data_IF_731757458203
#
_entry.id   IF_731757458203
#
_cell.length_a   1.000
_cell.length_b   1.000
_cell.length_c   1.000
_cell.angle_alpha   90.00
_cell.angle_beta   90.00
_cell.angle_gamma   90.00
#
_symmetry.space_group_name_H-M   'P 1'
#
loop_
_entity.id
_entity.type
_entity.pdbx_description
1 polymer ?
#
# COMPACT_ATOMS: atom_id res chain seq x y z
N UNK A 1 -17.42 -17.97 -1.14
CA UNK A 1 -16.61 -18.79 0.08
C UNK A 1 -17.42 -17.67 0.95
N UNK A 2 -17.47 -18.36 2.27
CA UNK A 2 -17.27 -17.54 3.42
C UNK A 2 -15.27 -16.94 3.50
N UNK A 3 -15.34 -16.28 4.47
CA UNK A 3 -14.23 -15.86 5.00
C UNK A 3 -13.52 -15.76 5.91
N UNK A 4 -12.33 -16.65 6.67
CA UNK A 4 -12.51 -16.74 8.10
C UNK A 4 -11.25 -15.14 8.24
N UNK A 5 -11.63 -13.95 9.51
CA UNK A 5 -10.82 -13.04 9.70
C UNK A 5 -10.30 -13.16 11.11
N UNK A 6 -9.01 -12.94 11.27
CA UNK A 6 -8.03 -13.24 12.42
C UNK A 6 -7.19 -12.17 12.46
N UNK A 7 -7.21 -11.33 13.86
CA UNK A 7 -5.88 -10.33 14.26
C UNK A 7 -4.35 -11.36 14.38
N UNK A 8 -3.61 -10.56 13.34
CA UNK A 8 -1.93 -11.09 13.77
C UNK A 8 -1.40 -9.79 14.36
N UNK A 9 0.07 -10.50 14.56
CA UNK A 9 1.02 -9.19 15.31
C UNK A 9 2.08 -10.00 14.60
N UNK A 10 2.79 -9.11 14.17
CA UNK A 10 4.50 -9.13 13.71
C UNK A 10 5.14 -8.14 14.53
N UNK A 11 6.33 -8.85 14.90
CA UNK A 11 7.34 -8.22 15.92
C UNK A 11 8.72 -7.80 14.94
N UNK A 12 9.04 -6.46 15.02
CA UNK A 12 10.04 -5.88 14.26
C UNK A 12 11.31 -5.92 15.20
N UNK A 13 12.47 -6.26 14.54
CA UNK A 13 13.71 -6.39 15.40
C UNK A 13 14.10 -5.18 16.43
N UNK A 14 13.33 -4.02 16.21
CA UNK A 14 13.51 -3.17 17.18
C UNK A 14 12.75 -3.61 18.68
N UNK A 15 11.53 -4.39 18.52
CA UNK A 15 10.74 -4.96 19.36
C UNK A 15 9.22 -4.24 19.17
N UNK A 16 9.48 -3.13 18.40
CA UNK A 16 7.79 -2.34 17.85
C UNK A 16 6.80 -3.52 17.26
N UNK A 17 5.56 -3.55 17.87
CA UNK A 17 4.49 -4.54 17.21
C UNK A 17 3.77 -3.83 16.27
N UNK A 18 3.70 -4.66 15.12
CA UNK A 18 2.90 -4.40 14.00
C UNK A 18 1.90 -5.09 13.97
N UNK A 19 0.49 -4.66 14.18
CA UNK A 19 -0.80 -4.99 13.97
C UNK A 19 -1.92 -5.32 13.19
N UNK A 20 -2.43 -5.86 12.48
CA UNK A 20 -3.42 -5.95 11.86
C UNK A 20 -4.24 -7.48 11.48
N UNK A 21 -5.01 -7.62 10.56
CA UNK A 21 -6.06 -8.61 10.49
C UNK A 21 -5.60 -9.29 8.74
N UNK A 22 -6.17 -10.56 9.05
CA UNK A 22 -5.97 -11.42 8.03
C UNK A 22 -7.32 -11.94 7.32
N UNK A 23 -7.59 -11.95 6.58
CA UNK A 23 -8.98 -12.66 5.99
C UNK A 23 -8.62 -14.16 5.34
N UNK A 24 -9.00 -15.29 5.23
CA UNK A 24 -8.88 -15.94 4.66
C UNK A 24 -9.98 -16.89 4.27
N UNK A 25 -10.10 -17.76 2.52
CA UNK A 25 -10.83 -18.39 2.13
C UNK A 25 -11.06 -19.59 3.09
N UNK A 26 -12.27 -19.93 3.49
CA UNK A 26 -12.57 -21.00 4.38
C UNK A 26 -12.50 -22.63 3.65
N UNK A 27 -12.03 -23.54 4.15
CA UNK A 27 -12.20 -24.66 3.63
C UNK A 27 -10.74 -25.05 2.62
N UNK A 28 -9.62 -24.21 2.61
CA UNK A 28 -8.72 -23.93 1.86
C UNK A 28 -7.56 -25.02 2.17
N UNK A 29 -7.09 -26.56 1.75
CA UNK A 29 -6.70 -26.57 2.19
C UNK A 29 -4.70 -26.88 1.94
N UNK A 30 -4.50 -25.90 0.29
CA UNK A 30 -3.25 -25.48 -0.37
C UNK A 30 -2.94 -24.00 0.48
N UNK A 31 -1.80 -23.95 0.14
CA UNK A 31 -1.04 -22.64 -0.10
C UNK A 31 -1.88 -21.27 -0.55
N UNK A 32 -2.00 -20.51 -0.19
CA UNK A 32 -3.01 -19.74 -0.81
C UNK A 32 -2.18 -18.19 -1.40
N UNK A 33 -2.10 -17.76 -2.55
CA UNK A 33 -1.88 -16.06 -2.70
C UNK A 33 -2.29 -15.10 -1.35
N UNK A 34 -1.40 -14.43 -1.42
CA UNK A 34 -1.83 -13.12 0.06
C UNK A 34 -1.62 -11.49 -1.19
N UNK A 35 -2.51 -10.98 -1.17
CA UNK A 35 -2.26 -9.38 -1.21
C UNK A 35 -2.02 -9.04 0.20
N UNK A 36 -1.24 -7.65 0.78
CA UNK A 36 -0.92 -7.54 1.58
C UNK A 36 -1.20 -5.87 1.02
N UNK A 37 -1.93 -5.26 2.02
CA UNK A 37 -2.81 -3.99 1.46
C UNK A 37 -1.70 -2.51 2.68
N UNK A 38 -1.39 -1.72 1.88
CA UNK A 38 -1.12 -0.73 2.57
C UNK A 38 -2.00 0.78 2.61
N UNK A 39 -2.43 0.86 3.81
CA UNK A 39 -3.34 1.99 3.76
C UNK A 39 -2.65 3.80 3.40
N UNK A 40 -3.39 4.67 3.39
CA UNK A 40 -2.71 5.43 3.57
C UNK A 40 -2.27 6.62 4.30
N UNK A 41 -1.71 8.05 4.40
CA UNK A 41 -1.13 8.76 5.34
C UNK A 41 -2.24 9.17 6.12
N UNK A 42 -1.81 9.23 7.53
CA UNK A 42 -2.46 9.24 8.50
C UNK A 42 -3.98 8.53 9.05
N UNK A 43 -3.97 7.42 7.94
CA UNK A 43 -4.98 6.34 7.77
C UNK A 43 -4.74 5.17 9.11
N UNK A 44 -5.65 4.01 8.85
CA UNK A 44 -5.51 3.04 9.87
C UNK A 44 -6.15 1.77 8.63
N UNK A 45 -5.45 0.19 9.17
CA UNK A 45 -6.23 -0.69 8.10
C UNK A 45 -7.63 -1.03 8.50
N UNK A 46 -8.28 -0.69 9.03
CA UNK A 46 -9.82 -1.08 9.51
C UNK A 46 -10.51 -0.38 8.35
N UNK A 47 -10.00 1.47 7.90
CA UNK A 47 -10.61 1.42 6.88
C UNK A 47 -10.80 0.56 5.15
N UNK A 48 -9.63 -0.18 4.89
CA UNK A 48 -9.55 -0.81 4.07
C UNK A 48 -10.50 -2.39 4.56
N UNK A 49 -10.58 -3.03 5.59
CA UNK A 49 -11.44 -4.17 5.80
C UNK A 49 -12.42 -4.70 4.80
N UNK A 50 -13.03 -3.56 4.69
CA UNK A 50 -14.23 -4.22 3.90
C UNK A 50 -14.06 -4.22 2.45
N UNK A 51 -13.10 -4.37 1.69
CA UNK A 51 -12.47 -5.18 1.16
C UNK A 51 -12.30 -6.79 1.16
N UNK A 52 -11.98 -7.11 1.97
CA UNK A 52 -11.57 -8.35 2.88
C UNK A 52 -12.62 -9.54 2.22
N UNK A 53 -13.93 -9.44 2.32
CA UNK A 53 -14.59 -10.56 1.49
C UNK A 53 -14.41 -10.93 0.57
N UNK A 54 -14.31 -9.54 -0.49
CA UNK A 54 -14.29 -9.79 -1.86
C UNK A 54 -12.97 -10.60 -2.49
N UNK A 55 -11.91 -10.23 -1.93
CA UNK A 55 -10.92 -10.73 -2.14
C UNK A 55 -11.22 -12.28 -1.43
N UNK A 56 -11.53 -13.12 -0.54
CA UNK A 56 -11.36 -13.86 0.31
C UNK A 56 -12.51 -14.92 -0.89
N UNK A 57 -13.14 -14.36 -1.43
CA UNK A 57 -14.66 -15.10 -2.09
C UNK A 57 -13.71 -14.88 -3.81
N UNK A 58 -12.63 -14.65 -4.14
CA UNK A 58 -11.71 -14.97 -5.02
C UNK A 58 -10.67 -15.83 -5.00
N UNK A 59 -10.47 -16.60 -3.68
CA UNK A 59 -9.71 -17.14 -3.46
C UNK A 59 -8.37 -16.90 -3.11
N UNK A 60 -8.30 -15.53 -2.67
CA UNK A 60 -7.44 -14.92 -2.28
C UNK A 60 -7.09 -14.21 -1.00
N UNK A 61 -5.97 -14.63 -0.04
CA UNK A 61 -5.29 -13.76 1.52
C UNK A 61 -5.58 -12.49 1.33
N UNK A 62 -6.11 -11.63 2.25
CA UNK A 62 -5.74 -10.74 2.28
C UNK A 62 -5.35 -10.16 3.93
N UNK A 63 -4.15 -9.20 3.75
CA UNK A 63 -3.55 -8.89 5.11
C UNK A 63 -3.56 -7.23 5.04
N UNK A 64 -4.36 -6.45 5.74
CA UNK A 64 -4.78 -5.45 6.23
C UNK A 64 -3.56 -5.05 7.55
N UNK A 65 -3.15 -4.01 7.65
CA UNK A 65 -2.01 -3.55 8.78
C UNK A 65 -2.12 -2.34 9.07
N UNK A 66 -1.55 -2.08 10.17
CA UNK A 66 -1.14 -0.63 10.80
C UNK A 66 0.22 -0.39 10.46
N UNK A 67 0.92 0.43 9.73
CA UNK A 67 2.19 1.14 9.65
C UNK A 67 2.61 1.45 11.48
N UNK A 68 3.63 1.16 12.15
CA UNK A 68 3.86 1.80 13.44
C UNK A 68 3.89 2.97 13.10
N UNK A 69 3.36 4.02 14.01
CA UNK A 69 3.11 5.09 14.01
C UNK A 69 2.35 6.10 12.54
N UNK A 70 1.92 5.28 11.34
CA UNK A 70 1.56 5.54 10.43
C UNK A 70 0.14 6.23 10.49
N UNK A 71 -0.65 6.64 11.73
CA UNK A 71 -2.10 7.12 11.75
C UNK A 71 -2.39 7.75 13.39
N UNK A 72 -2.74 8.76 13.39
CA UNK A 72 -3.58 8.91 15.18
C UNK A 72 -3.94 7.69 15.72
N UNK A 73 -4.94 6.99 14.66
CA UNK A 73 -5.69 5.86 15.23
C UNK A 73 -5.05 4.29 14.91
N UNK A 74 -3.73 4.12 14.48
CA UNK A 74 -2.60 2.75 14.67
C UNK A 74 -2.87 2.28 15.62
N UNK A 75 -3.07 0.81 15.88
CA UNK A 75 -3.13 -0.23 16.22
C UNK A 75 -1.67 -0.70 16.54
N UNK A 76 -0.74 -0.30 15.46
CA UNK A 76 0.53 -0.43 15.73
C UNK A 76 1.43 -0.11 16.47
N UNK A 77 2.54 -0.49 17.30
CA UNK A 77 3.24 0.73 17.99
C UNK A 77 4.15 1.71 17.30
N UNK A 78 4.55 2.78 18.09
CA UNK A 78 5.36 4.00 17.49
C UNK A 78 4.33 5.24 17.53
N UNK A 79 4.98 6.45 17.40
CA UNK A 79 4.44 7.58 17.71
C UNK A 79 4.54 8.08 15.75
N UNK A 80 2.87 8.77 15.80
CA UNK A 80 2.99 9.43 14.18
C UNK A 80 4.17 10.62 13.94
N UNK A 81 4.31 11.49 14.74
CA UNK A 81 5.90 12.32 14.82
C UNK A 81 7.38 11.88 14.30
N UNK A 82 7.16 10.28 14.64
CA UNK A 82 8.63 9.41 14.59
C UNK A 82 8.36 9.01 13.30
N UNK A 83 7.20 8.94 12.67
CA UNK A 83 7.13 8.21 11.38
C UNK A 83 7.54 9.27 9.48
N UNK A 84 8.23 8.18 9.09
CA UNK A 84 8.58 8.56 7.63
C UNK A 84 8.14 7.79 6.51
N UNK A 85 8.87 7.75 5.03
CA UNK A 85 8.60 7.09 4.26
C UNK A 85 9.51 5.78 4.47
N UNK A 86 10.10 6.25 4.91
CA UNK A 86 11.53 4.90 4.99
C UNK A 86 10.87 3.69 6.20
N UNK A 87 10.43 4.68 7.71
CA UNK A 87 10.02 3.78 8.51
C UNK A 87 8.55 2.83 8.34
N UNK A 88 8.05 3.40 7.01
CA UNK A 88 7.03 2.61 6.74
C UNK A 88 7.02 1.80 5.42
N UNK A 89 8.58 1.71 5.00
CA UNK A 89 8.60 0.77 4.29
C UNK A 89 9.78 -0.45 4.70
N UNK A 90 10.37 -0.19 6.29
CA UNK A 90 10.77 -1.19 7.06
C UNK A 90 9.79 -2.29 7.55
N UNK A 91 8.71 -1.33 7.82
CA UNK A 91 7.34 -2.28 8.37
C UNK A 91 6.96 -3.17 7.13
N UNK A 92 6.43 -2.56 6.01
CA UNK A 92 6.42 -3.12 4.89
C UNK A 92 7.43 -4.53 4.56
N UNK A 93 8.58 -4.23 4.82
CA UNK A 93 9.90 -5.18 4.04
C UNK A 93 9.86 -6.01 5.73
N UNK A 94 9.24 -5.95 6.86
CA UNK A 94 8.61 -7.02 7.84
C UNK A 94 7.74 -7.90 7.97
N UNK A 95 6.93 -7.13 7.15
CA UNK A 95 4.94 -7.91 6.91
C UNK A 95 5.75 -8.70 5.78
N UNK A 96 6.17 -8.38 4.93
CA UNK A 96 6.67 -9.20 3.82
C UNK A 96 7.50 -10.73 4.00
N UNK A 97 8.39 -10.15 5.00
CA UNK A 97 9.26 -11.46 5.70
C UNK A 97 8.56 -12.33 6.16
N UNK A 98 7.45 -12.27 7.71
CA UNK A 98 6.71 -12.36 8.43
C UNK A 98 5.80 -13.11 7.33
N UNK A 99 4.81 -12.56 6.24
CA UNK A 99 3.79 -13.53 5.22
C UNK A 99 4.48 -15.08 4.44
N UNK A 100 5.67 -14.56 4.66
CA UNK A 100 6.52 -15.84 3.72
C UNK A 100 6.71 -16.80 4.42
N UNK A 101 6.51 -16.53 6.15
CA UNK A 101 6.64 -17.89 6.78
C UNK A 101 5.58 -18.37 7.15
N UNK A 102 4.45 -17.72 6.87
CA UNK A 102 2.68 -18.36 7.21
C UNK A 102 2.54 -19.70 6.52
N UNK A 103 2.44 -20.68 6.89
CA UNK A 103 2.38 -22.24 6.65
C UNK A 103 1.17 -22.69 5.33
N UNK A 104 0.29 -21.14 5.31
CA UNK A 104 -0.91 -21.23 4.24
C UNK A 104 -0.52 -20.07 3.54
N UNK A 105 0.38 -19.41 3.47
CA UNK A 105 1.04 -18.75 1.81
C UNK A 105 1.83 -19.29 1.20
N UNK A 106 1.47 -18.69 -0.37
CA UNK A 106 2.56 -19.36 -1.45
C UNK A 106 3.15 -17.89 -1.31
N UNK A 107 4.33 -18.13 -1.03
CA UNK A 107 5.17 -17.53 -0.69
C UNK A 107 5.77 -16.68 -2.25
N UNK A 108 5.46 -17.82 -3.66
CA UNK A 108 5.93 -16.97 -5.12
C UNK A 108 4.58 -16.55 -5.55
N UNK A 109 3.58 -16.38 -4.68
CA UNK A 109 2.53 -15.12 -4.96
C UNK A 109 1.37 -14.33 -3.75
N UNK A 110 2.93 -13.63 -3.24
CA UNK A 110 2.79 -12.14 -2.73
C UNK A 110 2.65 -10.77 -3.95
N UNK A 111 1.10 -10.15 -3.20
CA UNK A 111 1.10 -9.26 -3.72
C UNK A 111 0.77 -7.98 -2.99
N UNK A 112 0.81 -6.84 -3.39
CA UNK A 112 0.66 -5.32 -2.57
C UNK A 112 -0.28 -4.80 -2.95
N UNK A 113 -0.77 -4.13 -2.48
CA UNK A 113 -1.88 -3.35 -2.96
C UNK A 113 -1.82 -2.05 -2.22
N UNK A 114 -1.60 -0.66 -2.40
CA UNK A 114 -1.05 0.18 -1.53
C UNK A 114 -2.07 1.24 -2.49
N UNK A 115 -2.84 2.24 -1.23
CA UNK A 115 -3.55 3.59 -2.03
C UNK A 115 -2.41 4.92 -0.96
N UNK A 116 -3.17 5.96 -1.93
CA UNK A 116 -2.27 6.94 -2.03
C UNK A 116 -0.80 7.06 -1.41
N UNK A 117 -0.29 7.11 0.10
CA UNK A 117 0.96 7.34 0.70
C UNK A 117 1.70 5.67 0.61
N UNK A 118 0.58 4.88 1.48
CA UNK A 118 0.89 3.31 0.82
C UNK A 118 0.94 2.87 -0.57
N UNK A 119 0.60 3.52 -1.26
CA UNK A 119 1.04 3.36 -3.00
C UNK A 119 2.23 3.71 -3.18
N UNK A 120 2.98 4.68 -2.66
CA UNK A 120 4.17 5.02 -3.20
C UNK A 120 5.42 4.02 -2.46
N UNK A 121 4.58 3.93 -0.70
CA UNK A 121 5.55 2.76 -0.08
C UNK A 121 5.45 1.07 -0.61
N UNK A 122 4.60 0.84 -1.08
CA UNK A 122 4.88 0.08 -2.14
C UNK A 122 5.40 -0.41 -3.24
N UNK A 123 5.17 0.94 -3.94
CA UNK A 123 6.27 0.93 -4.74
C UNK A 123 7.94 1.38 -4.98
N UNK A 124 7.84 1.65 -3.83
CA UNK A 124 9.48 2.06 -3.20
C UNK A 124 10.29 0.69 -2.56
N UNK A 125 9.47 -0.12 -1.95
CA UNK A 125 9.58 -1.30 -1.39
C UNK A 125 9.80 -2.84 -2.66
N UNK A 126 8.31 -2.57 -3.69
CA UNK A 126 8.69 -3.49 -4.50
C UNK A 126 9.57 -3.65 -5.75
N UNK A 127 10.41 -1.82 -5.72
CA UNK A 127 11.74 -1.97 -6.58
C UNK A 127 12.89 -2.32 -5.80
N UNK A 128 12.95 -2.54 -4.56
CA UNK A 128 14.09 -3.00 -3.69
C UNK A 128 14.16 -4.45 -3.76
N UNK A 129 12.65 -5.22 -3.98
CA UNK A 129 12.49 -6.82 -3.59
C UNK A 129 11.79 -7.24 -4.56
N UNK A 130 12.16 -7.08 -5.85
CA UNK A 130 11.23 -7.39 -6.94
C UNK A 130 11.06 -8.53 -7.12
N UNK A 131 11.63 -9.50 -6.66
CA UNK A 131 11.70 -11.40 -6.91
C UNK A 131 10.59 -11.74 -5.69
N UNK A 132 10.42 -10.76 -4.89
CA UNK A 132 8.92 -11.60 -4.07
C UNK A 132 7.87 -10.73 -4.15
N UNK A 133 7.58 -10.02 -5.01
CA UNK A 133 6.49 -9.68 -5.32
C UNK A 133 6.36 -9.78 -6.62
N UNK A 134 5.06 -10.43 -6.38
CA UNK A 134 4.45 -11.17 -7.71
C UNK A 134 3.75 -10.26 -8.84
N UNK A 135 3.01 -9.16 -8.52
CA UNK A 135 2.04 -8.28 -8.77
C UNK A 135 1.87 -7.10 -7.69
N UNK A 136 1.91 -5.65 -8.88
CA UNK A 136 1.19 -4.74 -7.67
C UNK A 136 0.33 -3.50 -7.96
N UNK A 137 -0.58 -3.39 -7.36
CA UNK A 137 -1.77 -2.46 -7.58
C UNK A 137 -2.12 -1.40 -6.76
N UNK A 138 -2.15 -0.28 -7.16
CA UNK A 138 -1.61 1.52 -7.03
C UNK A 138 -2.98 2.15 -6.64
N UNK A 139 -3.59 2.44 -6.10
CA UNK A 139 -4.71 3.45 -6.17
C UNK A 139 -4.26 4.38 -6.08
N UNK A 140 -4.63 5.57 -6.83
CA UNK A 140 -4.34 6.69 -6.67
C UNK A 140 -2.45 6.97 -5.70
N UNK A 141 -1.97 6.59 -6.20
CA UNK A 141 -0.21 6.53 -5.21
C UNK A 141 0.27 7.57 -5.18
N UNK A 142 0.60 8.32 -4.31
CA UNK A 142 0.89 9.88 -3.59
C UNK A 142 2.82 9.87 -4.42
N UNK A 143 3.32 9.71 -5.23
CA UNK A 143 3.74 10.03 -5.97
C UNK A 143 4.83 11.18 -6.35
N UNK A 144 3.41 12.64 -5.33
CA UNK A 144 4.07 13.96 -5.05
C UNK A 144 4.30 14.13 -3.74
N UNK A 145 4.22 13.27 -3.20
CA UNK A 145 5.09 13.39 -1.79
C UNK A 145 6.27 14.03 -2.08
N UNK A 146 7.36 13.67 -2.27
CA UNK A 146 8.65 14.75 -2.32
C UNK A 146 8.79 15.84 -2.52
N UNK A 147 8.06 15.96 -3.72
CA UNK A 147 7.88 17.71 -3.90
C UNK A 147 7.19 18.61 -2.63
N UNK A 148 6.02 18.21 -2.36
CA UNK A 148 5.07 18.31 -1.10
C UNK A 148 6.32 18.57 -0.19
N UNK A 149 6.68 17.71 0.21
CA UNK A 149 7.88 17.79 1.86
C UNK A 149 9.12 18.65 1.49
N UNK A 150 9.72 18.84 0.03
CA UNK A 150 10.50 20.07 -0.22
C UNK A 150 10.08 21.68 0.03
N UNK A 151 8.73 21.28 -0.42
CA UNK A 151 8.05 22.95 -0.42
C UNK A 151 7.80 23.04 1.37
N UNK A 152 7.27 22.23 1.69
CA UNK A 152 7.34 21.89 3.86
C UNK A 152 8.83 22.31 4.21
N UNK A 153 9.74 21.67 4.07
CA UNK A 153 10.93 21.51 4.33
C UNK A 153 11.51 22.93 4.28
N UNK A 154 11.87 24.04 3.44
CA UNK A 154 11.89 24.69 2.94
C UNK A 154 10.99 26.20 3.52
N UNK A 155 9.58 25.91 3.84
CA UNK A 155 9.29 26.64 4.18
C UNK A 155 8.82 26.96 5.81
N UNK A 156 9.53 25.38 6.56
CA UNK A 156 9.41 25.09 8.17
C UNK A 156 8.03 24.86 8.24
N UNK A 157 7.15 24.78 7.69
CA UNK A 157 5.66 24.29 7.96
C UNK A 157 5.60 22.73 8.00
N UNK A 158 5.21 22.43 9.00
CA UNK A 158 5.12 20.51 9.68
C UNK A 158 3.73 20.49 9.55
N UNK A 159 2.69 20.68 9.54
CA UNK A 159 1.32 20.12 8.74
C UNK A 159 0.92 19.83 7.56
N UNK A 160 0.49 18.52 7.74
CA UNK A 160 -0.47 17.90 6.13
C UNK A 160 -1.54 17.77 6.70
N UNK A 161 -2.91 17.73 5.81
CA UNK A 161 -3.96 17.35 6.32
C UNK A 161 -4.62 17.22 8.03
N UNK A 162 -4.17 18.86 8.37
CA UNK A 162 -4.88 18.90 9.96
C UNK A 162 -3.52 18.07 10.62
N UNK A 163 -2.55 17.31 10.40
CA UNK A 163 -1.34 16.44 11.06
C UNK A 163 -0.45 16.99 11.05
N UNK A 164 0.53 16.93 12.08
CA UNK A 164 1.33 17.65 12.42
C UNK A 164 2.47 16.37 12.52
N UNK A 165 3.24 16.87 11.50
CA UNK A 165 4.70 15.98 11.03
C UNK A 165 5.94 16.24 12.09
N UNK A 166 6.45 14.78 12.12
CA UNK A 166 7.93 15.03 13.16
C UNK A 166 8.74 15.49 11.45
N UNK A 167 9.98 16.46 12.22
CA UNK A 167 11.18 16.76 11.09
C UNK A 167 12.02 15.93 10.59
N UNK A 168 11.55 14.75 11.04
CA UNK A 168 12.60 13.89 9.94
C UNK A 168 11.52 13.57 8.71
N UNK A 169 10.43 13.81 8.35
CA UNK A 169 9.64 13.29 7.84
C UNK A 169 10.11 13.98 6.08
N UNK A 170 9.64 15.34 6.45
CA UNK A 170 10.21 15.97 5.25
C UNK A 170 11.78 15.73 4.86
N UNK A 171 12.65 16.18 5.71
CA UNK A 171 13.65 15.79 5.24
C UNK A 171 14.13 14.78 4.67
N UNK A 172 13.62 13.84 4.87
CA UNK A 172 14.08 12.51 4.35
C UNK A 172 13.32 12.20 2.48
N UNK A 173 11.49 12.71 2.98
CA UNK A 173 10.73 12.23 1.81
C UNK A 173 11.31 13.28 0.62
N UNK A 174 11.76 14.63 1.22
CA UNK A 174 12.35 15.75 -0.40
C UNK A 174 12.86 14.98 -1.50
N UNK A 175 14.09 14.46 -0.98
CA UNK A 175 15.11 13.50 -1.30
C UNK A 175 14.82 12.38 -2.50
N UNK A 176 13.69 11.89 -2.50
CA UNK A 176 13.24 10.48 -2.90
C UNK A 176 13.01 10.73 -4.11
N UNK A 177 14.03 10.66 -5.09
CA UNK A 177 13.61 10.30 -6.52
C UNK A 177 12.99 8.63 -7.04
N UNK A 178 11.49 9.39 -6.90
CA UNK A 178 10.35 8.01 -7.39
C UNK A 178 10.41 7.32 -8.57
N UNK A 179 10.69 8.25 -9.39
CA UNK A 179 10.58 7.63 -10.87
C UNK A 179 12.29 7.03 -11.29
N UNK A 180 12.78 7.42 -10.72
CA UNK A 180 14.25 6.82 -10.79
C UNK A 180 14.47 5.43 -10.15
N UNK A 181 13.66 5.22 -8.93
CA UNK A 181 13.58 4.36 -8.30
C UNK A 181 12.76 3.05 -8.81
N UNK A 182 11.67 3.58 -9.34
CA UNK A 182 10.19 2.55 -9.47
C UNK A 182 10.50 1.67 -10.63
N UNK A 183 11.05 1.91 -11.47
CA UNK A 183 11.97 1.29 -12.66
C UNK A 183 12.56 -0.16 -12.43
N UNK A 184 13.14 0.04 -11.23
CA UNK A 184 13.93 -1.25 -10.85
C UNK A 184 13.04 -2.27 -10.13
N UNK A 185 11.87 -2.12 -10.43
CA UNK A 185 10.44 -3.69 -9.66
C UNK A 185 10.13 -3.98 -11.36
N UNK A 186 10.36 -5.26 -11.69
CA UNK A 186 10.45 -5.64 -12.79
C UNK A 186 8.63 -6.65 -12.97
N UNK A 187 8.07 -6.33 -11.77
CA UNK A 187 6.97 -7.43 -12.34
C UNK A 187 5.38 -6.22 -12.71
N UNK A 188 4.48 -7.00 -13.09
CA UNK A 188 3.65 -5.86 -13.39
C UNK A 188 2.93 -5.31 -12.38
N UNK A 189 2.55 -4.09 -12.59
CA UNK A 189 1.77 -2.63 -12.16
C UNK A 189 0.33 -2.60 -12.77
N UNK A 190 -0.57 -2.81 -11.91
CA UNK A 190 -1.50 -2.02 -12.19
C UNK A 190 -2.01 -0.26 -11.72
N UNK A 191 -1.90 1.00 -12.16
CA UNK A 191 -2.77 1.87 -11.29
C UNK A 191 -3.97 2.34 -11.48
N UNK A 192 -4.65 2.65 -10.45
CA UNK A 192 -5.99 3.08 -10.66
C UNK A 192 -5.69 4.44 -10.11
N UNK A 193 -6.56 5.22 -11.24
CA UNK A 193 -6.27 6.75 -10.79
C UNK A 193 -8.00 7.48 -11.11
N UNK A 194 -8.72 8.08 -9.73
CA UNK A 194 -9.73 8.76 -10.05
C UNK A 194 -9.38 10.29 -11.02
N UNK A 195 -10.10 10.48 -11.88
CA UNK A 195 -9.71 11.33 -13.14
C UNK A 195 -10.06 12.74 -12.65
N UNK A 196 -10.58 12.78 -11.52
CA UNK A 196 -11.08 14.55 -10.45
C UNK A 196 -10.07 14.68 -9.17
N UNK A 197 -8.92 13.96 -9.17
CA UNK A 197 -8.47 13.52 -8.25
C UNK A 197 -7.51 15.00 -7.75
N UNK A 198 -7.98 15.77 -6.49
CA UNK A 198 -7.36 17.40 -6.31
C UNK A 198 -6.16 17.45 -5.26
N UNK A 199 -6.19 15.96 -4.86
CA UNK A 199 -4.92 15.69 -3.67
C UNK A 199 -3.57 15.08 -4.46
N UNK A 200 -3.85 14.07 -5.35
CA UNK A 200 -2.60 13.34 -5.91
C UNK A 200 -3.32 13.53 -7.46
N UNK A 201 -2.92 14.53 -8.32
CA UNK A 201 -2.70 14.61 -9.75
C UNK A 201 -2.66 13.79 -10.54
N UNK A 202 -3.84 13.16 -11.29
CA UNK A 202 -3.52 11.79 -12.09
C UNK A 202 -2.01 12.22 -13.20
N UNK A 203 -1.20 13.13 -13.40
CA UNK A 203 -0.22 13.25 -14.28
C UNK A 203 0.88 12.61 -13.38
N UNK A 204 0.78 12.06 -12.41
CA UNK A 204 1.99 11.33 -11.53
C UNK A 204 2.39 10.33 -11.62
N UNK A 205 0.48 9.48 -11.79
CA UNK A 205 0.43 8.37 -12.52
C UNK A 205 0.40 7.81 -13.45
N UNK A 206 0.59 8.83 -14.66
CA UNK A 206 0.40 8.79 -16.02
C UNK A 206 2.30 9.07 -16.30
N UNK A 207 2.92 9.84 -15.44
CA UNK A 207 4.28 9.51 -15.43
C UNK A 207 5.07 8.40 -15.00
N UNK A 208 4.33 8.11 -14.09
CA UNK A 208 5.06 6.43 -13.85
C UNK A 208 4.54 5.42 -14.69
N UNK A 209 3.47 5.37 -15.47
CA UNK A 209 3.20 4.79 -16.56
C UNK A 209 4.20 4.38 -17.67
N UNK A 210 4.84 5.41 -17.94
CA UNK A 210 6.08 5.85 -19.07
C UNK A 210 7.35 5.23 -18.69
N UNK A 211 7.46 5.21 -17.14
CA UNK A 211 8.75 4.52 -16.76
C UNK A 211 8.61 3.06 -16.35
N UNK A 212 7.80 2.41 -15.96
CA UNK A 212 7.30 0.41 -15.48
C UNK A 212 7.52 -0.09 -16.50
N UNK A 213 8.58 -1.19 -16.41
CA UNK A 213 8.32 -2.04 -17.75
C UNK A 213 7.26 -2.90 -17.94
N UNK A 214 6.35 -3.15 -17.56
CA UNK A 214 5.03 -3.56 -17.17
C UNK A 214 3.99 -3.12 -16.54
N UNK A 215 3.42 -1.93 -17.36
CA UNK A 215 2.17 -0.76 -16.45
C UNK A 215 1.01 -0.99 -17.32
N UNK A 216 -0.10 -0.81 -16.34
CA UNK A 216 -1.47 -0.56 -16.74
C UNK A 216 -1.82 0.45 -16.23
N UNK A 217 -2.27 1.61 -16.51
CA UNK A 217 -3.48 2.47 -16.08
C UNK A 217 -4.99 2.67 -16.30
N UNK A 218 -5.68 2.60 -15.22
CA UNK A 218 -7.24 2.41 -15.47
C UNK A 218 -7.59 4.07 -14.58
N UNK A 219 -8.33 4.83 -15.47
CA UNK A 219 -9.04 5.93 -14.75
C UNK A 219 -10.29 5.95 -14.50
N UNK A 220 -10.54 6.22 -13.84
CA UNK A 220 -12.29 6.18 -12.92
C UNK A 220 -13.24 7.63 -13.21
N UNK A 221 -13.87 7.83 -14.17
CA UNK A 221 -14.24 9.36 -14.73
C UNK A 221 -15.10 9.74 -13.44
N UNK A 222 -14.34 11.21 -13.55
CA UNK A 222 -15.54 11.77 -11.93
C UNK A 222 -15.12 11.33 -10.50
N UNK A 223 -13.83 10.64 -10.47
CA UNK A 223 -13.76 9.82 -8.95
C UNK A 223 -12.87 10.48 -8.70
N UNK A 224 -12.42 11.27 -7.30
CA UNK A 224 -11.79 12.41 -6.48
C UNK A 224 -10.55 11.22 -6.21
N UNK A 225 -9.85 11.59 -5.05
CA UNK A 225 -8.78 10.98 -3.90
C UNK A 225 -9.76 10.53 -2.64
N UNK A 226 -9.53 9.06 -2.67
CA UNK A 226 -10.13 8.19 -1.90
C UNK A 226 -11.15 7.29 -2.49
N UNK A 227 -11.70 6.01 -2.46
CA UNK A 227 -12.44 5.65 -3.14
C UNK A 227 -13.30 5.10 -2.41
N UNK A 228 -14.88 6.07 -2.25
CA UNK A 228 -16.27 5.21 -1.75
C UNK A 228 -17.09 4.56 -3.03
N UNK A 229 -18.31 3.99 -2.15
CA UNK A 229 -19.54 3.61 -3.27
C UNK A 229 -19.12 2.53 -3.97
N UNK A 230 -19.45 2.89 -5.35
CA UNK A 230 -18.87 2.69 -6.88
C UNK A 230 -18.02 2.79 -6.76
N UNK A 231 -17.16 3.61 -6.71
CA UNK A 231 -15.60 3.60 -6.93
C UNK A 231 -15.23 2.54 -6.57
N UNK A 232 -15.37 2.66 -5.17
CA UNK A 232 -14.20 1.53 -4.49
C UNK A 232 -14.98 0.43 -4.42
N UNK A 233 -15.98 -0.33 -5.44
CA UNK A 233 -16.31 -1.63 -5.59
C UNK A 233 -15.67 -1.90 -6.86
N UNK A 234 -15.69 -0.82 -7.96
CA UNK A 234 -14.64 -0.93 -9.23
C UNK A 234 -13.37 -1.03 -8.79
N UNK A 235 -12.56 -0.56 -8.40
CA UNK A 235 -11.33 -0.09 -7.97
C UNK A 235 -10.87 -1.40 -7.63
N UNK A 236 -11.81 -2.31 -6.35
CA UNK A 236 -11.48 -3.59 -6.05
C UNK A 236 -11.76 -4.73 -7.11
N UNK A 237 -12.86 -4.60 -7.81
CA UNK A 237 -13.28 -5.53 -9.01
C UNK A 237 -11.91 -5.47 -9.78
N UNK A 238 -11.28 -4.37 -10.43
CA UNK A 238 -10.51 -4.19 -11.02
C UNK A 238 -8.89 -5.33 -10.63
N UNK A 239 -8.70 -4.72 -9.16
CA UNK A 239 -7.40 -5.49 -8.45
C UNK A 239 -7.51 -6.65 -8.57
N UNK A 240 -8.87 -7.56 -8.35
CA UNK A 240 -8.69 -9.10 -7.98
C UNK A 240 -8.83 -9.61 -9.83
N UNK A 241 -9.49 -8.78 -10.72
CA UNK A 241 -9.15 -9.19 -11.71
C UNK A 241 -7.39 -9.40 -12.47
N UNK A 242 -6.86 -8.26 -11.81
CA UNK A 242 -5.40 -8.10 -12.37
C UNK A 242 -4.69 -9.39 -11.18
N UNK A 243 -4.67 -9.53 -10.35
CA UNK A 243 -4.25 -10.25 -9.48
C UNK A 243 -4.35 -11.84 -9.77
N UNK A 244 -5.88 -12.15 -10.50
CA UNK A 244 -6.05 -13.54 -10.57
C UNK A 244 -5.37 -13.64 -12.07
N UNK A 245 -5.40 -12.83 -12.36
CA UNK A 245 -4.61 -13.15 -13.87
C UNK A 245 -3.39 -14.06 -13.95
N UNK A 246 -2.66 -13.60 -12.63
CA UNK A 246 -1.22 -13.47 -12.15
C UNK A 246 -1.00 -14.75 -11.19
N UNK A 247 -2.03 -15.47 -11.06
CA UNK A 247 -1.98 -16.52 -9.72
C UNK A 247 -1.26 -17.74 -10.50
#
# INVERSE_FOLDING_TARGET
MAATAEEITFVKKDGNKIRGRIYRPEGTVRRLPIVIFCHGFGSNYRELMHHGNGFAEAGICCLFFDFCGGGPESLSDGKFEEMTVGTECGDLETVISCVKDLDYVDSSRIFLQGESMGGLVSALVAARHSEDIRAMVLWYPAFEIPEGAGKRYESGEREAFGLRLGAAFDREAKDIDVYGIIPAYGGPVLMIHGEQDMIVPLSYSEKALSVYGESRLIIIPGAGHGYDGADSTAAREYSIDFFRGRM
#
